data_IF_916551355403
#
_entry.id   IF_916551355403
#
_cell.length_a   1.000
_cell.length_b   1.000
_cell.length_c   1.000
_cell.angle_alpha   90.00
_cell.angle_beta   90.00
_cell.angle_gamma   90.00
#
_symmetry.space_group_name_H-M   'P 1'
#
loop_
_entity.id
_entity.type
_entity.pdbx_description
1 polymer ?
#
# COMPACT_ATOMS: atom_id res chain seq x y z
N UNK A 1 -15.91 12.89 -6.23
CA UNK A 1 -14.48 12.66 -6.04
C UNK A 1 -13.72 13.53 -4.41
N UNK A 2 -13.05 14.68 -4.22
CA UNK A 2 -12.67 14.60 -3.29
C UNK A 2 -13.72 15.05 -1.78
N UNK A 3 -15.38 15.83 -2.16
CA UNK A 3 -16.47 16.12 -1.19
C UNK A 3 -16.76 14.64 -1.21
N UNK A 4 -16.26 13.39 -1.96
CA UNK A 4 -17.14 12.26 -1.86
C UNK A 4 -16.13 11.15 -1.34
N UNK A 5 -14.80 11.44 -1.85
CA UNK A 5 -14.11 10.09 -0.91
C UNK A 5 -13.58 10.71 0.54
N UNK A 6 -13.40 12.63 0.68
CA UNK A 6 -12.57 12.76 1.69
C UNK A 6 -13.01 12.23 3.26
N UNK A 7 -14.33 11.90 3.43
CA UNK A 7 -15.20 11.54 4.40
C UNK A 7 -14.25 10.31 5.32
N UNK A 8 -14.53 9.25 4.01
CA UNK A 8 -13.92 7.99 4.47
C UNK A 8 -15.22 7.11 4.63
N UNK A 9 -16.13 7.10 4.00
CA UNK A 9 -17.27 6.70 4.88
C UNK A 9 -17.72 5.31 4.13
N UNK A 10 -17.00 5.07 3.03
CA UNK A 10 -17.64 3.91 1.92
C UNK A 10 -17.53 2.99 2.74
N UNK A 11 -16.05 2.42 3.88
CA UNK A 11 -15.78 0.49 4.47
C UNK A 11 -14.90 1.17 5.36
N UNK A 12 -15.06 0.12 6.48
CA UNK A 12 -13.79 0.04 7.69
C UNK A 12 -13.30 -1.20 7.23
N UNK A 13 -11.92 -1.09 6.92
CA UNK A 13 -11.29 -2.47 6.84
C UNK A 13 -10.14 -1.51 7.29
N UNK A 14 -9.49 -2.99 7.68
CA UNK A 14 -7.82 -3.21 7.63
C UNK A 14 -7.08 -3.06 6.62
N UNK A 15 -5.87 -2.73 6.67
CA UNK A 15 -4.56 -2.75 5.66
C UNK A 15 -4.96 -4.17 5.08
N UNK A 16 -4.96 -5.41 5.54
CA UNK A 16 -4.73 -6.71 4.69
C UNK A 16 -5.94 -6.69 4.07
N UNK A 17 -7.19 -6.89 4.39
CA UNK A 17 -8.33 -6.91 3.96
C UNK A 17 -8.53 -5.45 2.76
N UNK A 18 -7.62 -4.47 2.61
CA UNK A 18 -7.68 -3.80 1.59
C UNK A 18 -6.75 -4.37 0.93
N UNK A 19 -5.78 -4.83 0.86
CA UNK A 19 -4.56 -5.58 0.09
C UNK A 19 -5.31 -7.17 -0.76
N UNK A 20 -5.99 -7.62 0.09
CA UNK A 20 -7.35 -8.75 -0.62
C UNK A 20 -8.07 -8.07 -1.65
N UNK A 21 -8.63 -7.10 -1.13
CA UNK A 21 -9.55 -6.65 -2.15
C UNK A 21 -8.56 -6.66 -3.59
N UNK A 22 -7.17 -5.96 -3.70
CA UNK A 22 -6.19 -5.81 -4.24
C UNK A 22 -6.01 -7.04 -5.33
N UNK A 23 -6.46 -8.24 -4.39
CA UNK A 23 -6.20 -9.70 -5.21
C UNK A 23 -7.04 -9.66 -6.94
N UNK A 24 -8.14 -8.87 -6.59
CA UNK A 24 -9.27 -8.56 -7.58
C UNK A 24 -9.18 -7.77 -9.23
N UNK A 25 -7.75 -6.64 -8.39
CA UNK A 25 -7.44 -5.76 -9.45
C UNK A 25 -6.18 -5.89 -10.28
N UNK A 26 -6.57 -5.56 -11.36
CA UNK A 26 -5.13 -5.37 -12.66
C UNK A 26 -5.56 -3.65 -12.74
N UNK A 27 -4.15 -3.22 -12.79
CA UNK A 27 -3.94 -2.18 -13.00
C UNK A 27 -3.75 -1.83 -14.90
N UNK A 28 -5.16 -1.16 -15.19
CA UNK A 28 -5.10 -0.85 -16.85
C UNK A 28 -3.93 0.01 -16.95
N UNK A 29 -3.87 0.91 -16.44
CA UNK A 29 -2.38 2.34 -17.12
C UNK A 29 -1.70 1.34 -16.77
N UNK A 30 -1.10 0.73 -15.76
CA UNK A 30 0.79 -0.29 -15.98
C UNK A 30 0.93 -0.95 -17.16
N UNK A 31 2.24 -0.42 -17.77
CA UNK A 31 2.01 -0.95 -19.01
C UNK A 31 3.11 -2.19 -18.89
N UNK A 32 3.78 -2.15 -17.80
CA UNK A 32 4.71 -3.62 -17.03
C UNK A 32 3.90 -4.70 -16.34
N UNK A 33 2.85 -4.69 -15.89
CA UNK A 33 2.32 -5.60 -15.26
C UNK A 33 0.72 -5.97 -15.77
N UNK A 34 0.76 -7.87 -15.72
CA UNK A 34 -0.48 -8.21 -15.91
C UNK A 34 -1.10 -8.67 -14.99
N UNK A 35 -0.90 -9.20 -13.69
CA UNK A 35 -1.03 -9.75 -12.83
C UNK A 35 -1.79 -8.64 -11.26
N UNK A 36 -2.18 -9.57 -10.23
CA UNK A 36 -3.48 -8.22 -9.28
C UNK A 36 -2.32 -7.64 -8.28
N UNK A 37 -2.80 -6.28 -8.35
CA UNK A 37 -1.81 -5.35 -7.79
C UNK A 37 -1.89 -5.66 -6.60
N UNK A 38 -1.90 -5.98 -5.69
CA UNK A 38 -1.85 -6.98 -4.52
C UNK A 38 -0.06 -7.69 -4.55
N UNK A 39 -0.13 -8.21 -5.67
CA UNK A 39 1.85 -8.05 -6.39
C UNK A 39 2.72 -7.28 -6.59
N UNK A 40 1.97 -6.31 -7.04
CA UNK A 40 2.60 -4.70 -7.14
C UNK A 40 2.92 -3.75 -5.42
N UNK A 41 1.95 -4.35 -4.48
CA UNK A 41 2.50 -3.53 -3.56
C UNK A 41 3.45 -4.56 -2.45
N UNK A 42 3.94 -5.56 -2.89
CA UNK A 42 4.30 -6.44 -1.98
C UNK A 42 5.88 -6.45 -2.63
N UNK A 43 6.14 -6.50 -3.29
CA UNK A 43 6.95 -6.56 -4.48
C UNK A 43 8.09 -5.19 -4.19
N UNK A 44 7.12 -3.88 -4.45
CA UNK A 44 7.21 -2.55 -3.44
C UNK A 44 7.79 -2.70 -2.39
N UNK A 45 7.37 -3.02 -1.34
CA UNK A 45 7.97 -3.35 -0.18
C UNK A 45 8.78 -3.62 0.21
N UNK A 46 8.80 -4.88 -0.63
CA UNK A 46 9.81 -5.75 -0.33
C UNK A 46 11.97 -5.29 -1.00
N UNK A 47 11.15 -4.42 -2.29
CA UNK A 47 12.28 -3.92 -2.79
C UNK A 47 12.67 -2.96 -1.87
N UNK A 48 11.95 -1.99 -1.65
CA UNK A 48 12.70 -0.87 -0.36
C UNK A 48 12.81 -1.71 0.71
N UNK A 49 12.72 -2.87 1.49
CA UNK A 49 13.57 -3.29 2.39
C UNK A 49 14.70 -4.01 1.99
N UNK A 50 14.82 -4.22 1.38
CA UNK A 50 16.22 -4.84 0.39
C UNK A 50 17.02 -3.82 0.16
N UNK A 51 16.49 -2.63 -0.72
CA UNK A 51 17.60 -1.28 -0.84
C UNK A 51 18.08 -0.12 0.37
N UNK A 52 16.51 -0.45 1.03
CA UNK A 52 16.71 0.42 2.56
C UNK A 52 16.36 0.01 3.84
N UNK A 53 17.15 -1.25 3.70
CA UNK A 53 17.22 -1.89 5.02
C UNK A 53 17.59 -0.80 6.56
N UNK A 54 18.24 -0.09 6.32
CA UNK A 54 18.55 0.90 7.68
C UNK A 54 17.77 2.70 7.59
N UNK A 55 16.68 2.49 6.46
CA UNK A 55 15.45 3.73 6.44
C UNK A 55 14.55 3.22 7.56
N UNK A 56 14.41 4.34 8.78
CA UNK A 56 13.52 3.74 9.70
C UNK A 56 14.41 3.46 11.45
N UNK A 57 15.48 3.17 10.85
CA UNK A 57 16.37 3.54 12.16
C UNK A 57 16.48 4.78 12.83
N UNK A 58 15.45 5.46 13.70
CA UNK A 58 16.17 6.66 14.55
C UNK A 58 17.49 6.46 14.62
N UNK A 59 17.89 7.70 15.01
CA UNK A 59 19.66 7.80 15.46
C UNK A 59 19.90 7.28 16.72
N UNK A 60 18.73 7.83 17.41
CA UNK A 60 18.81 7.26 18.72
C UNK A 60 17.79 6.75 19.27
N UNK A 61 17.38 5.48 19.09
CA UNK A 61 15.61 4.95 19.83
C UNK A 61 16.08 4.49 20.91
N UNK A 62 14.81 4.80 21.83
CA UNK A 62 14.80 4.15 23.40
C UNK A 62 14.97 2.91 23.53
N UNK A 63 15.57 1.88 23.87
CA UNK A 63 15.57 0.84 23.87
C UNK A 63 14.24 0.23 24.16
N UNK A 64 13.40 0.39 24.23
CA UNK A 64 12.00 0.13 24.20
C UNK A 64 10.87 0.26 22.89
N UNK A 65 11.93 0.72 21.78
CA UNK A 65 10.57 1.05 20.64
C UNK A 65 11.49 0.08 19.57
N UNK A 66 11.06 -0.73 19.30
CA UNK A 66 11.11 -1.56 18.07
C UNK A 66 9.76 -1.05 17.31
N UNK A 67 10.00 -0.25 16.09
CA UNK A 67 10.11 -0.96 14.78
C UNK A 67 10.93 0.07 13.74
N UNK A 68 12.09 -0.43 12.89
CA UNK A 68 12.84 0.72 12.25
C UNK A 68 12.12 0.48 10.76
N UNK A 69 11.02 0.26 10.28
CA UNK A 69 10.66 0.09 8.85
C UNK A 69 9.65 0.89 8.25
N UNK A 70 8.87 1.65 8.37
CA UNK A 70 8.39 3.00 8.51
C UNK A 70 8.20 2.89 6.39
N UNK A 71 9.29 2.98 6.16
CA UNK A 71 9.54 3.18 4.72
C UNK A 71 9.11 1.43 3.76
N UNK A 72 8.98 0.73 4.87
CA UNK A 72 8.60 -0.68 3.92
C UNK A 72 7.12 -0.69 3.76
N UNK A 73 6.79 -0.11 4.65
CA UNK A 73 5.27 -0.23 5.30
C UNK A 73 4.76 0.88 4.22
N UNK A 74 5.52 2.01 4.13
CA UNK A 74 4.79 2.84 2.62
C UNK A 74 4.63 2.14 1.08
N UNK A 75 5.59 1.43 1.07
CA UNK A 75 5.93 0.92 0.01
C UNK A 75 4.61 -0.16 0.02
N UNK A 76 4.07 -0.77 0.85
CA UNK A 76 2.49 -1.81 0.64
C UNK A 76 1.43 -0.66 1.01
N UNK A 77 1.69 0.49 1.30
CA UNK A 77 0.50 0.95 1.42
C UNK A 77 0.30 1.69 0.32
N UNK A 78 1.22 2.30 -0.53
CA UNK A 78 0.98 3.12 -1.35
C UNK A 78 0.02 3.50 -3.01
N UNK A 79 -0.52 2.25 -2.80
CA UNK A 79 -1.25 1.85 -4.41
C UNK A 79 -3.04 1.26 -3.21
N UNK A 80 -3.02 1.67 -1.84
CA UNK A 80 -4.31 1.17 -1.95
C UNK A 80 -5.28 2.11 -1.85
N UNK A 81 -5.74 3.44 -2.38
CA UNK A 81 -6.55 4.09 -3.30
C UNK A 81 -7.06 3.19 -4.25
N UNK A 82 -6.43 2.72 -4.99
CA UNK A 82 -7.15 1.70 -5.96
C UNK A 82 -8.21 0.92 -5.85
N UNK A 83 -8.29 0.38 -4.83
CA UNK A 83 -9.72 -0.31 -4.32
C UNK A 83 -10.83 0.78 -4.46
N UNK A 84 -10.69 1.93 -4.71
CA UNK A 84 -11.88 2.91 -5.47
C UNK A 84 -12.44 1.96 -6.95
N UNK A 85 -11.51 1.18 -7.55
CA UNK A 85 -12.05 0.77 -9.09
C UNK A 85 -12.90 -0.18 -8.73
N UNK A 86 -12.68 -1.13 -7.69
CA UNK A 86 -13.22 -2.27 -6.99
C UNK A 86 -15.15 -1.67 -6.44
N UNK A 87 -14.85 -0.05 -6.51
CA UNK A 87 -16.09 0.43 -5.93
C UNK A 87 -16.70 0.99 -6.78
N UNK A 88 -16.53 0.62 -8.06
CA UNK A 88 -16.98 0.91 -9.11
C UNK A 88 -16.87 2.83 -9.86
N UNK A 89 -15.96 2.96 -9.30
CA UNK A 89 -14.85 4.21 -10.32
C UNK A 89 -14.49 3.63 -11.36
N UNK A 90 -13.85 4.31 -12.21
CA UNK A 90 -13.66 3.74 -13.74
C UNK A 90 -11.76 4.07 -13.75
N UNK A 91 -10.90 3.05 -14.57
CA UNK A 91 -10.03 3.35 -14.07
C UNK A 91 -9.13 4.02 -14.68
#
# INVERSE_FOLDING_TARGET
QNAEYGPCSLRKMSVMEALELLDQLVDESDPDVDFPNSYHAYQTAEGIRRAHPDKGRAADPPRTTRSPYWFHLVGLLHDLGKVLALFGEPQ
#
